data_IF_426496402350
#
_entry.id   IF_426496402350
#
_cell.length_a   1.000
_cell.length_b   1.000
_cell.length_c   1.000
_cell.angle_alpha   90.00
_cell.angle_beta   90.00
_cell.angle_gamma   90.00
#
_symmetry.space_group_name_H-M   'P 1'
#
loop_
_entity.id
_entity.type
_entity.pdbx_description
1 polymer ?
2 non-polymer ?
3 non-polymer ?
4 non-polymer ?
5 water ?
#
# COMPACT_ATOMS: atom_id res chain seq x y z
N UNK A 12 -24.60 3.14 -12.49
CA UNK A 12 -23.84 4.15 -13.26
C UNK A 12 -24.46 5.53 -13.07
N UNK A 13 -23.61 6.55 -12.97
CA UNK A 13 -24.07 7.91 -12.79
C UNK A 13 -24.24 8.60 -14.14
N UNK A 14 -25.21 9.51 -14.25
CA UNK A 14 -25.43 10.21 -15.52
C UNK A 14 -24.21 11.00 -15.98
N UNK A 15 -23.80 10.77 -17.21
CA UNK A 15 -22.64 11.44 -17.79
C UNK A 15 -22.75 12.97 -17.75
N UNK A 16 -21.77 13.64 -17.11
CA UNK A 16 -21.78 15.10 -17.02
C UNK A 16 -21.66 15.73 -18.41
N UNK A 17 -22.37 16.84 -18.65
CA UNK A 17 -22.36 17.54 -19.93
C UNK A 17 -21.00 17.84 -20.54
N UNK A 18 -20.01 18.18 -19.69
CA UNK A 18 -18.69 18.51 -20.21
C UNK A 18 -17.85 17.29 -20.61
N UNK A 19 -18.33 16.09 -20.31
CA UNK A 19 -17.60 14.87 -20.63
C UNK A 19 -17.97 14.23 -21.98
N UNK A 20 -17.00 14.13 -22.89
CA UNK A 20 -17.19 13.55 -24.24
C UNK A 20 -17.60 12.08 -24.11
N UNK A 21 -18.57 11.67 -24.91
CA UNK A 21 -19.04 10.30 -24.86
C UNK A 21 -18.01 9.28 -25.34
N UNK A 22 -17.09 9.69 -26.20
CA UNK A 22 -16.08 8.76 -26.72
C UNK A 22 -14.97 8.41 -25.72
N UNK A 23 -14.95 9.08 -24.57
CA UNK A 23 -13.94 8.80 -23.55
C UNK A 23 -14.51 7.94 -22.43
N UNK A 24 -15.76 7.54 -22.59
CA UNK A 24 -16.41 6.72 -21.57
C UNK A 24 -15.95 5.27 -21.61
N UNK A 25 -15.54 4.78 -20.44
CA UNK A 25 -15.08 3.41 -20.25
C UNK A 25 -15.45 3.12 -18.79
N UNK A 26 -16.52 2.37 -18.59
CA UNK A 26 -17.01 2.07 -17.25
C UNK A 26 -16.27 1.03 -16.41
N UNK A 27 -15.05 1.36 -16.03
CA UNK A 27 -14.22 0.49 -15.21
C UNK A 27 -14.68 0.65 -13.75
N UNK A 28 -14.80 -0.46 -13.03
CA UNK A 28 -15.22 -0.44 -11.63
C UNK A 28 -14.00 -0.84 -10.78
N UNK A 29 -13.38 0.13 -10.14
CA UNK A 29 -12.18 -0.14 -9.34
C UNK A 29 -12.42 -1.08 -8.16
N UNK A 30 -13.67 -1.23 -7.75
CA UNK A 30 -13.97 -2.10 -6.62
C UNK A 30 -14.45 -3.49 -7.04
N UNK A 31 -14.79 -3.65 -8.31
CA UNK A 31 -15.25 -4.92 -8.84
C UNK A 31 -15.01 -5.00 -10.34
N UNK A 32 -13.74 -4.96 -10.76
CA UNK A 32 -13.40 -5.02 -12.19
C UNK A 32 -13.63 -6.40 -12.81
N UNK A 33 -13.98 -6.40 -14.09
CA UNK A 33 -14.23 -7.63 -14.83
C UNK A 33 -12.95 -8.44 -14.93
N UNK A 34 -13.09 -9.75 -15.07
CA UNK A 34 -11.93 -10.63 -15.20
C UNK A 34 -11.00 -10.62 -14.00
N UNK A 35 -11.52 -10.25 -12.83
CA UNK A 35 -10.72 -10.23 -11.61
C UNK A 35 -10.13 -11.63 -11.40
N UNK A 36 -10.85 -12.64 -11.87
CA UNK A 36 -10.44 -14.03 -11.73
C UNK A 36 -9.11 -14.35 -12.42
N UNK A 37 -8.66 -13.47 -13.30
CA UNK A 37 -7.39 -13.68 -14.01
C UNK A 37 -6.22 -13.00 -13.30
N UNK A 38 -6.50 -12.35 -12.17
CA UNK A 38 -5.46 -11.66 -11.43
C UNK A 38 -5.84 -10.20 -11.35
N UNK A 39 -5.65 -9.56 -10.20
CA UNK A 39 -6.04 -8.17 -10.08
C UNK A 39 -5.20 -7.24 -10.96
N UNK A 40 -3.88 -7.43 -10.97
CA UNK A 40 -3.05 -6.59 -11.83
C UNK A 40 -3.51 -6.77 -13.29
N UNK A 41 -3.76 -8.02 -13.68
CA UNK A 41 -4.23 -8.31 -15.04
C UNK A 41 -5.56 -7.63 -15.33
N UNK A 42 -6.44 -7.57 -14.33
CA UNK A 42 -7.74 -6.94 -14.49
C UNK A 42 -7.62 -5.44 -14.75
N UNK A 43 -6.76 -4.76 -14.00
CA UNK A 43 -6.59 -3.33 -14.22
C UNK A 43 -5.89 -3.05 -15.54
N UNK A 44 -5.07 -4.01 -16.00
CA UNK A 44 -4.33 -3.88 -17.25
C UNK A 44 -5.25 -3.69 -18.46
N UNK A 45 -6.51 -4.09 -18.35
CA UNK A 45 -7.43 -3.91 -19.47
C UNK A 45 -7.50 -2.43 -19.83
N UNK A 46 -7.24 -1.57 -18.85
CA UNK A 46 -7.26 -0.12 -19.07
C UNK A 46 -6.12 0.30 -19.98
N UNK A 47 -5.21 -0.63 -20.25
CA UNK A 47 -4.05 -0.32 -21.10
C UNK A 47 -4.06 -0.99 -22.48
N UNK A 48 -5.17 -1.60 -22.85
CA UNK A 48 -5.25 -2.21 -24.17
C UNK A 48 -5.26 -1.09 -25.21
N UNK A 49 -4.77 -1.38 -26.42
CA UNK A 49 -4.66 -0.40 -27.50
C UNK A 49 -5.88 0.43 -27.89
N UNK A 50 -7.09 -0.05 -27.58
CA UNK A 50 -8.29 0.69 -27.94
C UNK A 50 -8.79 1.60 -26.83
N UNK A 51 -8.03 1.68 -25.73
CA UNK A 51 -8.41 2.52 -24.59
C UNK A 51 -7.55 3.78 -24.55
N UNK A 52 -8.18 4.97 -24.50
CA UNK A 52 -7.49 6.26 -24.47
C UNK A 52 -6.62 6.44 -23.23
N UNK A 53 -5.69 7.40 -23.29
CA UNK A 53 -4.79 7.71 -22.18
C UNK A 53 -5.56 8.17 -20.96
N UNK A 54 -6.70 8.83 -21.19
CA UNK A 54 -7.52 9.35 -20.11
C UNK A 54 -8.98 9.06 -20.41
N UNK A 55 -9.66 8.36 -19.50
CA UNK A 55 -11.05 8.01 -19.71
C UNK A 55 -11.93 8.40 -18.52
N UNK A 56 -13.24 8.35 -18.73
CA UNK A 56 -14.21 8.65 -17.68
C UNK A 56 -15.06 7.42 -17.46
N UNK A 57 -15.20 7.01 -16.20
CA UNK A 57 -16.03 5.86 -15.88
C UNK A 57 -17.24 6.43 -15.17
N UNK A 58 -18.41 5.84 -15.42
CA UNK A 58 -19.61 6.31 -14.77
C UNK A 58 -19.84 5.56 -13.47
N UNK A 59 -18.96 4.61 -13.19
CA UNK A 59 -19.04 3.83 -11.97
C UNK A 59 -18.67 4.68 -10.76
N UNK A 60 -19.09 4.21 -9.59
CA UNK A 60 -18.81 4.87 -8.31
C UNK A 60 -18.93 6.39 -8.31
N UNK A 61 -20.05 6.89 -8.83
CA UNK A 61 -20.29 8.32 -8.84
C UNK A 61 -19.77 9.07 -10.05
N UNK A 62 -18.89 8.44 -10.83
CA UNK A 62 -18.34 9.09 -12.01
C UNK A 62 -17.04 9.81 -11.72
N UNK A 63 -16.00 9.46 -12.47
CA UNK A 63 -14.68 10.07 -12.27
C UNK A 63 -13.75 9.71 -13.41
N UNK A 64 -12.66 10.47 -13.51
CA UNK A 64 -11.65 10.22 -14.54
C UNK A 64 -10.67 9.16 -14.08
N UNK A 65 -9.93 8.59 -15.05
CA UNK A 65 -8.91 7.60 -14.80
C UNK A 65 -7.76 7.78 -15.80
N UNK A 66 -6.55 8.02 -15.28
CA UNK A 66 -5.39 8.16 -16.15
C UNK A 66 -4.89 6.72 -16.25
N UNK A 67 -4.64 6.25 -17.47
CA UNK A 67 -4.24 4.86 -17.69
C UNK A 67 -2.78 4.60 -18.06
N UNK A 68 -1.99 5.67 -18.20
CA UNK A 68 -0.60 5.53 -18.59
C UNK A 68 0.35 6.21 -17.61
N UNK A 69 1.53 5.62 -17.45
CA UNK A 69 2.51 6.16 -16.52
C UNK A 69 2.80 7.64 -16.72
N UNK A 70 2.86 8.06 -17.98
CA UNK A 70 3.10 9.47 -18.29
C UNK A 70 2.11 10.40 -17.59
N UNK A 71 0.82 10.16 -17.80
CA UNK A 71 -0.22 11.00 -17.20
C UNK A 71 -0.30 10.85 -15.70
N UNK A 72 -0.12 9.62 -15.21
CA UNK A 72 -0.17 9.36 -13.79
C UNK A 72 0.93 10.16 -13.10
N UNK A 73 2.14 10.10 -13.65
CA UNK A 73 3.23 10.85 -13.04
C UNK A 73 2.96 12.36 -13.11
N UNK A 74 2.54 12.84 -14.27
CA UNK A 74 2.28 14.27 -14.42
C UNK A 74 1.24 14.81 -13.45
N UNK A 75 0.13 14.10 -13.29
CA UNK A 75 -0.92 14.55 -12.38
C UNK A 75 -0.44 14.55 -10.92
N UNK A 76 0.39 13.56 -10.55
CA UNK A 76 0.88 13.53 -9.17
C UNK A 76 1.88 14.63 -8.87
N UNK A 77 2.55 15.12 -9.91
CA UNK A 77 3.52 16.20 -9.74
C UNK A 77 2.81 17.55 -9.58
N UNK A 78 1.71 17.71 -10.31
CA UNK A 78 0.93 18.96 -10.32
C UNK A 78 -0.14 19.06 -9.23
N UNK A 79 0.27 19.30 -7.99
CA UNK A 79 -0.69 19.41 -6.90
C UNK A 79 -1.57 20.67 -7.00
N UNK A 80 -1.10 21.68 -7.73
CA UNK A 80 -1.87 22.92 -7.88
C UNK A 80 -3.24 22.66 -8.52
N UNK A 81 -3.26 21.78 -9.52
CA UNK A 81 -4.51 21.42 -10.20
C UNK A 81 -5.15 20.16 -9.63
N UNK A 82 -4.33 19.21 -9.22
CA UNK A 82 -4.81 17.94 -8.68
C UNK A 82 -4.53 17.89 -7.18
N UNK A 83 -5.54 18.28 -6.40
CA UNK A 83 -5.46 18.32 -4.95
C UNK A 83 -5.76 17.02 -4.20
N UNK A 84 -5.08 16.82 -3.08
CA UNK A 84 -5.27 15.64 -2.23
C UNK A 84 -6.36 15.85 -1.19
N UNK A 85 -7.06 16.98 -1.26
CA UNK A 85 -8.11 17.27 -0.29
C UNK A 85 -9.18 16.19 -0.28
N UNK A 86 -9.44 15.59 -1.45
CA UNK A 86 -10.42 14.53 -1.60
C UNK A 86 -9.72 13.48 -2.46
N UNK A 87 -8.90 12.63 -1.83
CA UNK A 87 -8.14 11.59 -2.54
C UNK A 87 -8.79 10.23 -2.79
N UNK A 88 -9.99 10.00 -2.29
CA UNK A 88 -10.64 8.71 -2.50
C UNK A 88 -11.92 8.77 -3.30
N UNK A 89 -12.23 7.66 -3.95
CA UNK A 89 -13.44 7.50 -4.73
C UNK A 89 -14.21 6.43 -3.94
N UNK A 90 -15.51 6.63 -3.71
CA UNK A 90 -16.40 7.73 -4.10
C UNK A 90 -16.16 9.01 -3.29
N UNK A 91 -16.66 10.12 -3.83
CA UNK A 91 -16.53 11.43 -3.21
C UNK A 91 -16.74 11.45 -1.70
N UNK A 92 -17.86 10.89 -1.24
CA UNK A 92 -18.19 10.87 0.18
C UNK A 92 -17.06 10.33 1.05
N UNK A 93 -16.32 9.36 0.52
CA UNK A 93 -15.21 8.77 1.25
C UNK A 93 -14.02 9.73 1.26
N UNK A 94 -13.74 10.33 0.12
CA UNK A 94 -12.63 11.27 0.02
C UNK A 94 -12.85 12.52 0.86
N UNK A 95 -14.11 12.97 0.94
CA UNK A 95 -14.44 14.16 1.71
C UNK A 95 -14.30 13.93 3.21
N UNK A 96 -14.69 12.75 3.67
CA UNK A 96 -14.60 12.41 5.08
C UNK A 96 -13.15 12.17 5.50
N UNK A 97 -12.35 11.62 4.59
CA UNK A 97 -10.94 11.33 4.87
C UNK A 97 -10.18 12.57 5.31
N UNK A 98 -9.45 12.47 6.42
CA UNK A 98 -8.70 13.60 6.93
C UNK A 98 -7.35 13.25 7.56
N UNK A 99 -6.81 12.08 7.25
CA UNK A 99 -5.52 11.68 7.79
C UNK A 99 -4.45 12.68 7.37
N UNK A 100 -3.36 12.73 8.14
CA UNK A 100 -2.27 13.65 7.86
C UNK A 100 -0.97 12.90 7.61
N UNK A 101 -0.22 13.29 6.57
CA UNK A 101 -0.54 14.40 5.67
C UNK A 101 -1.18 14.06 4.32
N UNK A 102 -1.70 12.84 4.19
CA UNK A 102 -2.32 12.41 2.95
C UNK A 102 -3.49 13.25 2.42
N UNK A 103 -4.14 14.05 3.27
CA UNK A 103 -5.26 14.86 2.82
C UNK A 103 -4.89 16.34 2.69
N UNK A 104 -3.59 16.62 2.66
CA UNK A 104 -3.13 18.01 2.55
C UNK A 104 -2.25 18.21 1.32
N UNK A 105 -2.22 19.46 0.86
CA UNK A 105 -1.38 19.85 -0.27
C UNK A 105 -0.32 20.78 0.27
N UNK A 106 0.81 20.91 -0.45
CA UNK A 106 1.87 21.81 0.01
C UNK A 106 1.23 23.20 -0.10
N UNK A 107 1.72 24.19 0.65
CA UNK A 107 2.82 24.14 1.60
C UNK A 107 2.46 23.54 2.96
N UNK A 108 1.17 23.53 3.28
CA UNK A 108 0.70 23.00 4.57
C UNK A 108 1.25 21.61 4.88
N UNK A 109 1.24 20.73 3.88
CA UNK A 109 1.71 19.35 4.03
C UNK A 109 3.17 19.22 4.41
N UNK A 110 4.01 20.09 3.86
CA UNK A 110 5.45 20.09 4.07
C UNK A 110 5.92 19.85 5.51
N UNK A 111 5.44 20.65 6.45
CA UNK A 111 5.86 20.50 7.84
C UNK A 111 5.42 19.19 8.47
N UNK A 112 4.18 18.77 8.20
CA UNK A 112 3.67 17.53 8.75
C UNK A 112 4.40 16.31 8.17
N UNK A 113 4.82 16.42 6.91
CA UNK A 113 5.53 15.34 6.25
C UNK A 113 6.94 15.18 6.82
N UNK A 114 7.56 16.31 7.14
CA UNK A 114 8.91 16.31 7.70
C UNK A 114 8.92 15.65 9.07
N UNK A 115 7.85 15.86 9.84
CA UNK A 115 7.75 15.28 11.17
C UNK A 115 7.57 13.78 11.05
N UNK A 116 6.65 13.35 10.20
CA UNK A 116 6.41 11.92 10.00
C UNK A 116 7.68 11.24 9.49
N UNK A 117 8.46 11.96 8.69
CA UNK A 117 9.69 11.39 8.16
C UNK A 117 10.67 11.03 9.27
N UNK A 118 10.59 11.75 10.39
CA UNK A 118 11.46 11.52 11.53
C UNK A 118 11.18 10.18 12.22
N UNK A 119 9.95 9.69 12.14
CA UNK A 119 9.64 8.44 12.80
C UNK A 119 9.70 7.18 11.92
N UNK A 120 9.80 7.36 10.60
CA UNK A 120 9.87 6.20 9.70
C UNK A 120 10.96 6.28 8.63
N UNK A 121 11.74 7.36 8.65
CA UNK A 121 12.80 7.52 7.67
C UNK A 121 13.90 6.48 7.73
N UNK A 122 14.77 6.49 6.72
CA UNK A 122 15.88 5.53 6.64
C UNK A 122 16.66 5.37 7.93
N UNK A 123 17.08 6.49 8.56
CA UNK A 123 17.84 6.36 9.81
C UNK A 123 17.15 5.44 10.82
N UNK A 124 15.84 5.60 10.95
CA UNK A 124 15.06 4.78 11.89
C UNK A 124 15.02 3.31 11.48
N UNK A 125 15.00 3.07 10.18
CA UNK A 125 14.96 1.70 9.67
C UNK A 125 16.19 0.91 10.11
N UNK A 126 17.36 1.45 9.85
CA UNK A 126 18.60 0.78 10.21
C UNK A 126 18.71 0.44 11.70
N UNK A 127 17.99 1.18 12.54
CA UNK A 127 18.02 0.93 13.97
C UNK A 127 17.03 -0.12 14.44
N UNK A 128 15.94 -0.30 13.71
CA UNK A 128 14.92 -1.28 14.09
C UNK A 128 15.13 -2.62 13.39
N UNK A 129 16.09 -2.64 12.46
CA UNK A 129 16.37 -3.85 11.71
C UNK A 129 16.60 -5.11 12.52
N UNK A 130 17.27 -5.02 13.66
CA UNK A 130 17.53 -6.21 14.46
C UNK A 130 16.21 -6.85 14.87
N UNK A 131 15.24 -6.01 15.21
CA UNK A 131 13.93 -6.48 15.61
C UNK A 131 13.17 -7.01 14.41
N UNK A 132 13.37 -6.38 13.26
CA UNK A 132 12.68 -6.79 12.03
C UNK A 132 13.16 -8.18 11.60
N UNK A 133 14.48 -8.36 11.56
CA UNK A 133 15.08 -9.63 11.18
C UNK A 133 14.73 -10.69 12.23
N UNK A 134 14.77 -10.29 13.50
CA UNK A 134 14.45 -11.18 14.61
C UNK A 134 13.00 -11.63 14.55
N UNK A 135 12.11 -10.69 14.28
CA UNK A 135 10.68 -10.97 14.19
C UNK A 135 10.36 -11.91 13.03
N UNK A 136 11.00 -11.69 11.89
CA UNK A 136 10.77 -12.54 10.73
C UNK A 136 11.17 -13.98 11.04
N UNK A 137 12.39 -14.16 11.54
CA UNK A 137 12.91 -15.47 11.87
C UNK A 137 12.04 -16.20 12.88
N UNK A 138 11.58 -15.46 13.89
CA UNK A 138 10.72 -16.04 14.92
C UNK A 138 9.43 -16.55 14.29
N UNK A 139 8.76 -15.70 13.51
CA UNK A 139 7.52 -16.08 12.85
C UNK A 139 7.67 -17.29 11.94
N UNK A 140 8.73 -17.29 11.13
CA UNK A 140 8.97 -18.38 10.20
C UNK A 140 9.30 -19.71 10.89
N UNK A 141 10.21 -19.66 11.86
CA UNK A 141 10.58 -20.87 12.57
C UNK A 141 9.38 -21.55 13.23
N UNK A 142 8.40 -20.76 13.65
CA UNK A 142 7.23 -21.32 14.31
C UNK A 142 6.30 -22.03 13.33
N UNK A 143 6.39 -21.68 12.05
CA UNK A 143 5.54 -22.28 11.02
C UNK A 143 6.26 -23.46 10.35
N UNK A 144 7.56 -23.31 10.15
CA UNK A 144 8.41 -24.30 9.49
C UNK A 144 8.08 -25.78 9.72
N UNK A 145 7.93 -26.19 10.99
CA UNK A 145 7.62 -27.60 11.30
C UNK A 145 6.25 -28.07 10.82
N UNK A 146 5.31 -27.14 10.72
CA UNK A 146 3.95 -27.47 10.31
C UNK A 146 3.80 -28.05 8.91
N UNK A 147 4.64 -27.60 7.98
CA UNK A 147 4.53 -28.10 6.62
C UNK A 147 3.39 -27.42 5.88
N UNK A 148 2.81 -26.40 6.50
CA UNK A 148 1.71 -25.67 5.88
C UNK A 148 1.40 -24.39 6.65
N UNK A 149 0.64 -23.50 6.01
CA UNK A 149 0.22 -22.25 6.65
C UNK A 149 -0.67 -21.43 5.73
N UNK A 150 -1.33 -20.44 6.30
CA UNK A 150 -2.13 -19.49 5.52
C UNK A 150 -1.21 -18.28 5.64
N UNK A 151 -0.34 -18.11 4.66
CA UNK A 151 0.62 -17.03 4.67
C UNK A 151 0.09 -15.66 5.06
N UNK A 152 -1.06 -15.28 4.52
CA UNK A 152 -1.64 -13.98 4.81
C UNK A 152 -1.96 -13.78 6.29
N UNK A 153 -2.62 -14.76 6.90
CA UNK A 153 -2.97 -14.69 8.32
C UNK A 153 -1.82 -14.97 9.28
N UNK A 154 -0.98 -15.94 8.93
CA UNK A 154 0.13 -16.36 9.78
C UNK A 154 1.44 -15.59 9.74
N UNK A 155 1.68 -14.84 8.66
CA UNK A 155 2.92 -14.08 8.55
C UNK A 155 2.69 -12.67 8.02
N UNK A 156 2.07 -12.56 6.84
CA UNK A 156 1.82 -11.28 6.22
C UNK A 156 1.19 -10.24 7.15
N UNK A 157 0.24 -10.65 7.98
CA UNK A 157 -0.43 -9.73 8.90
C UNK A 157 0.36 -9.46 10.19
N UNK A 158 0.78 -10.52 10.90
CA UNK A 158 1.54 -10.36 12.15
C UNK A 158 2.87 -9.59 12.03
N UNK A 159 3.58 -9.78 10.93
CA UNK A 159 4.87 -9.11 10.71
C UNK A 159 4.82 -7.58 10.78
N UNK A 160 4.06 -6.93 9.89
CA UNK A 160 3.98 -5.46 9.91
C UNK A 160 3.35 -4.83 11.17
N UNK A 161 2.30 -5.44 11.70
CA UNK A 161 1.67 -4.88 12.87
C UNK A 161 2.60 -4.99 14.09
N UNK A 162 3.39 -6.04 14.17
CA UNK A 162 4.31 -6.15 15.31
C UNK A 162 5.41 -5.12 15.15
N UNK A 163 5.75 -4.81 13.92
CA UNK A 163 6.77 -3.81 13.65
C UNK A 163 6.24 -2.44 14.10
N UNK A 164 4.97 -2.17 13.81
CA UNK A 164 4.40 -0.89 14.23
C UNK A 164 4.38 -0.78 15.75
N UNK A 165 4.04 -1.85 16.44
CA UNK A 165 3.98 -1.82 17.91
C UNK A 165 5.35 -1.46 18.46
N UNK A 166 6.39 -2.01 17.83
CA UNK A 166 7.75 -1.74 18.27
C UNK A 166 8.14 -0.28 18.06
N UNK A 167 7.95 0.21 16.83
CA UNK A 167 8.33 1.60 16.55
C UNK A 167 7.50 2.63 17.30
N UNK A 168 6.24 2.28 17.58
CA UNK A 168 5.34 3.18 18.29
C UNK A 168 5.42 2.98 19.81
N UNK A 169 6.24 2.02 20.23
CA UNK A 169 6.40 1.74 21.65
C UNK A 169 5.13 1.28 22.34
N UNK A 170 4.38 0.40 21.68
CA UNK A 170 3.14 -0.11 22.25
C UNK A 170 3.32 -1.57 22.68
N UNK A 171 2.58 -2.01 23.71
CA UNK A 171 2.65 -3.39 24.21
C UNK A 171 2.00 -4.39 23.26
N UNK A 172 2.59 -5.58 23.16
CA UNK A 172 2.05 -6.60 22.25
C UNK A 172 0.64 -7.07 22.59
N UNK A 173 0.22 -6.95 23.86
CA UNK A 173 -1.12 -7.39 24.22
C UNK A 173 -2.23 -6.56 23.58
N UNK A 174 -1.87 -5.43 22.97
CA UNK A 174 -2.85 -4.57 22.31
C UNK A 174 -3.06 -4.92 20.84
N UNK A 175 -2.21 -5.79 20.29
CA UNK A 175 -2.32 -6.17 18.88
C UNK A 175 -3.69 -6.65 18.45
N UNK A 176 -4.26 -7.64 19.16
CA UNK A 176 -5.58 -8.13 18.77
C UNK A 176 -6.64 -7.04 18.58
N UNK A 177 -6.69 -6.11 19.52
CA UNK A 177 -7.66 -5.03 19.44
C UNK A 177 -7.38 -4.04 18.31
N UNK A 178 -6.11 -3.72 18.09
CA UNK A 178 -5.73 -2.80 17.02
C UNK A 178 -5.95 -3.48 15.67
N UNK A 179 -5.62 -4.75 15.60
CA UNK A 179 -5.81 -5.52 14.37
C UNK A 179 -7.30 -5.44 14.02
N UNK A 180 -8.13 -5.58 15.05
CA UNK A 180 -9.57 -5.52 14.87
C UNK A 180 -10.04 -4.17 14.33
N UNK A 181 -9.59 -3.09 14.95
CA UNK A 181 -9.98 -1.75 14.53
C UNK A 181 -9.53 -1.46 13.10
N UNK A 182 -8.31 -1.87 12.77
CA UNK A 182 -7.79 -1.64 11.43
C UNK A 182 -8.55 -2.49 10.40
N UNK A 183 -8.98 -3.68 10.80
CA UNK A 183 -9.73 -4.54 9.88
C UNK A 183 -11.08 -3.93 9.53
N UNK A 184 -11.68 -3.20 10.46
CA UNK A 184 -12.98 -2.58 10.20
C UNK A 184 -12.85 -1.39 9.26
N UNK A 185 -11.63 -0.89 9.10
CA UNK A 185 -11.38 0.24 8.22
C UNK A 185 -11.00 -0.21 6.81
N UNK A 186 -11.59 -1.32 6.38
CA UNK A 186 -11.34 -1.86 5.05
C UNK A 186 -12.04 -3.19 4.84
N UNK A 187 -12.35 -3.87 5.94
CA UNK A 187 -13.01 -5.17 5.90
C UNK A 187 -14.02 -5.21 7.06
N UNK A 188 -14.99 -4.28 7.06
CA UNK A 188 -16.02 -4.18 8.10
C UNK A 188 -16.91 -5.42 8.25
N UNK A 189 -17.09 -5.85 9.50
CA UNK A 189 -17.93 -7.00 9.78
C UNK A 189 -19.33 -6.52 10.20
N UNK A 190 -19.43 -5.20 10.44
CA UNK A 190 -20.70 -4.62 10.83
C UNK A 190 -20.71 -4.02 12.22
N UNK A 191 -19.82 -4.48 13.09
CA UNK A 191 -19.75 -3.99 14.47
C UNK A 191 -19.60 -2.48 14.53
N UNK A 192 -18.99 -1.89 13.50
CA UNK A 192 -18.77 -0.44 13.46
C UNK A 192 -18.44 0.04 12.05
N UNK A 193 -18.77 1.29 11.78
CA UNK A 193 -18.50 1.89 10.47
C UNK A 193 -17.32 2.85 10.52
N UNK A 194 -16.38 2.67 9.59
CA UNK A 194 -15.17 3.49 9.47
C UNK A 194 -15.02 4.60 10.51
N UNK A 195 -15.93 5.57 10.47
CA UNK A 195 -15.91 6.70 11.40
C UNK A 195 -15.82 6.23 12.85
N UNK A 196 -16.55 5.18 13.18
CA UNK A 196 -16.56 4.63 14.52
C UNK A 196 -15.21 4.00 14.85
N UNK A 197 -14.68 3.23 13.90
CA UNK A 197 -13.38 2.59 14.07
C UNK A 197 -12.30 3.65 14.23
N UNK A 198 -12.44 4.73 13.46
CA UNK A 198 -11.48 5.83 13.50
C UNK A 198 -11.47 6.45 14.90
N UNK A 199 -12.65 6.81 15.39
CA UNK A 199 -12.77 7.40 16.71
C UNK A 199 -12.24 6.42 17.75
N UNK A 200 -12.59 5.14 17.58
CA UNK A 200 -12.14 4.10 18.48
C UNK A 200 -10.61 4.12 18.49
N UNK A 201 -10.02 4.27 17.32
CA UNK A 201 -8.57 4.33 17.19
C UNK A 201 -8.04 5.58 17.87
N UNK A 202 -8.68 6.72 17.61
CA UNK A 202 -8.27 7.98 18.22
C UNK A 202 -8.41 7.90 19.73
N UNK A 203 -9.50 7.29 20.18
CA UNK A 203 -9.75 7.14 21.60
C UNK A 203 -8.56 6.41 22.21
N UNK A 204 -8.03 5.46 21.46
CA UNK A 204 -6.90 4.65 21.89
C UNK A 204 -5.59 5.42 21.91
N UNK A 205 -5.42 6.29 20.92
CA UNK A 205 -4.19 7.06 20.76
C UNK A 205 -4.06 8.34 21.61
N UNK A 206 -5.14 9.09 21.73
CA UNK A 206 -5.13 10.34 22.48
C UNK A 206 -4.46 10.25 23.86
N UNK A 207 -4.84 9.27 24.68
CA UNK A 207 -4.22 9.14 26.01
C UNK A 207 -2.70 8.95 25.96
N UNK A 208 -2.25 8.07 25.07
CA UNK A 208 -0.84 7.79 24.92
C UNK A 208 -0.09 9.04 24.46
N UNK A 209 -0.74 9.80 23.58
CA UNK A 209 -0.16 11.02 23.05
C UNK A 209 0.02 12.06 24.17
N UNK A 210 -1.06 12.39 24.87
CA UNK A 210 -1.01 13.35 25.95
C UNK A 210 0.06 12.99 26.98
N UNK A 211 0.16 11.71 27.31
CA UNK A 211 1.12 11.26 28.31
C UNK A 211 2.56 11.34 27.85
N UNK A 212 2.81 11.12 26.56
CA UNK A 212 4.18 11.16 26.06
C UNK A 212 4.60 12.58 25.73
N UNK A 213 3.67 13.51 25.83
CA UNK A 213 3.96 14.92 25.60
C UNK A 213 4.89 15.41 26.71
N UNK A 214 4.59 15.03 27.94
CA UNK A 214 5.40 15.44 29.09
C UNK A 214 6.49 14.43 29.45
N UNK A 215 6.23 13.15 29.18
CA UNK A 215 7.21 12.11 29.46
C UNK A 215 7.58 11.44 28.14
N UNK A 216 8.31 12.16 27.27
CA UNK A 216 8.72 11.64 25.97
C UNK A 216 9.72 10.50 25.99
N UNK A 217 9.53 9.56 25.06
CA UNK A 217 10.42 8.44 24.93
C UNK A 217 11.08 8.62 23.57
N UNK A 218 11.63 7.55 23.01
CA UNK A 218 12.27 7.65 21.70
C UNK A 218 11.38 7.04 20.61
N UNK A 219 10.14 6.71 20.98
CA UNK A 219 9.19 6.10 20.05
C UNK A 219 8.49 7.08 19.11
N UNK A 220 7.84 6.53 18.09
CA UNK A 220 7.14 7.32 17.09
C UNK A 220 6.09 8.26 17.70
N UNK A 221 5.27 7.73 18.61
CA UNK A 221 4.24 8.54 19.23
C UNK A 221 4.86 9.73 19.98
N UNK A 222 5.91 9.46 20.75
CA UNK A 222 6.58 10.51 21.49
C UNK A 222 7.04 11.64 20.56
N UNK A 223 7.69 11.26 19.47
CA UNK A 223 8.19 12.25 18.54
C UNK A 223 7.06 13.09 17.94
N UNK A 224 6.02 12.43 17.46
CA UNK A 224 4.90 13.14 16.87
C UNK A 224 4.18 14.06 17.86
N UNK A 225 4.01 13.58 19.08
CA UNK A 225 3.34 14.34 20.13
C UNK A 225 4.09 15.60 20.52
N UNK A 226 5.42 15.54 20.46
CA UNK A 226 6.25 16.68 20.83
C UNK A 226 6.73 17.47 19.62
N UNK A 227 6.07 17.26 18.48
CA UNK A 227 6.46 17.96 17.27
C UNK A 227 5.98 19.40 17.21
N UNK A 228 6.66 20.19 16.39
CA UNK A 228 6.30 21.60 16.23
C UNK A 228 5.99 21.86 14.75
N UNK A 229 4.95 22.65 14.50
CA UNK A 229 4.55 23.00 13.14
C UNK A 229 4.16 24.47 13.08
N UNK A 230 4.64 25.16 12.05
CA UNK A 230 4.35 26.58 11.85
C UNK A 230 4.81 27.40 13.04
N UNK A 231 5.91 26.98 13.66
CA UNK A 231 6.44 27.71 14.80
C UNK A 231 5.67 27.47 16.08
N UNK A 232 4.69 26.58 16.04
CA UNK A 232 3.90 26.28 17.22
C UNK A 232 3.71 24.77 17.40
N UNK A 233 3.45 24.32 18.64
CA UNK A 233 3.24 22.92 18.96
C UNK A 233 2.06 22.28 18.25
N UNK A 234 2.26 21.04 17.80
CA UNK A 234 1.21 20.31 17.11
C UNK A 234 0.05 20.10 18.08
N UNK A 235 -1.18 20.12 17.57
CA UNK A 235 -2.34 19.92 18.43
C UNK A 235 -2.67 18.44 18.57
N UNK A 236 -3.46 18.11 19.58
CA UNK A 236 -3.84 16.72 19.80
C UNK A 236 -4.59 16.21 18.58
N UNK A 237 -5.39 17.07 17.97
CA UNK A 237 -6.16 16.72 16.78
C UNK A 237 -5.22 16.32 15.63
N UNK A 238 -4.20 17.14 15.40
CA UNK A 238 -3.24 16.88 14.33
C UNK A 238 -2.41 15.63 14.63
N UNK A 239 -2.04 15.46 15.90
CA UNK A 239 -1.25 14.32 16.32
C UNK A 239 -1.96 12.99 16.10
N UNK A 240 -3.23 12.90 16.51
CA UNK A 240 -3.96 11.66 16.34
C UNK A 240 -4.17 11.34 14.86
N UNK A 241 -4.39 12.38 14.05
CA UNK A 241 -4.63 12.20 12.63
C UNK A 241 -3.38 11.74 11.90
N UNK A 242 -2.21 12.06 12.44
CA UNK A 242 -0.95 11.64 11.84
C UNK A 242 -0.67 10.20 12.29
N UNK A 243 -0.89 9.95 13.57
CA UNK A 243 -0.66 8.62 14.11
C UNK A 243 -1.58 7.59 13.45
N UNK A 244 -2.79 8.01 13.15
CA UNK A 244 -3.71 7.09 12.49
C UNK A 244 -3.12 6.58 11.18
N UNK A 245 -2.53 7.49 10.41
CA UNK A 245 -1.92 7.12 9.14
C UNK A 245 -0.67 6.26 9.33
N UNK A 246 0.13 6.60 10.32
CA UNK A 246 1.34 5.83 10.57
C UNK A 246 0.99 4.37 10.86
N UNK A 247 -0.18 4.15 11.44
CA UNK A 247 -0.61 2.79 11.75
C UNK A 247 -1.14 2.07 10.50
N UNK A 248 -2.14 2.65 9.85
CA UNK A 248 -2.73 2.03 8.68
C UNK A 248 -1.86 2.04 7.42
N UNK A 249 -1.02 3.06 7.27
CA UNK A 249 -0.17 3.16 6.10
C UNK A 249 0.74 1.98 5.78
N UNK A 250 1.24 1.32 6.83
CA UNK A 250 2.11 0.19 6.62
C UNK A 250 1.49 -1.16 6.84
N UNK A 251 0.17 -1.22 6.94
CA UNK A 251 -0.50 -2.50 7.16
C UNK A 251 -1.02 -3.12 5.88
N UNK A 252 -2.18 -2.63 5.45
CA UNK A 252 -2.84 -3.09 4.23
C UNK A 252 -1.84 -3.29 3.09
N UNK A 253 -1.03 -2.28 2.86
CA UNK A 253 -0.04 -2.33 1.79
C UNK A 253 0.93 -3.51 1.92
N UNK A 254 1.59 -3.61 3.07
CA UNK A 254 2.57 -4.68 3.27
C UNK A 254 1.94 -6.07 3.29
N UNK A 255 0.85 -6.22 4.03
CA UNK A 255 0.18 -7.50 4.11
C UNK A 255 -0.09 -8.05 2.71
N UNK A 256 -0.74 -7.23 1.89
CA UNK A 256 -1.11 -7.66 0.54
C UNK A 256 0.05 -7.77 -0.43
N UNK A 257 1.03 -6.87 -0.31
CA UNK A 257 2.16 -6.96 -1.21
C UNK A 257 2.94 -8.24 -0.96
N UNK A 258 3.18 -8.55 0.31
CA UNK A 258 3.92 -9.76 0.65
C UNK A 258 3.15 -10.97 0.15
N UNK A 259 1.83 -10.91 0.22
CA UNK A 259 1.01 -12.02 -0.23
C UNK A 259 1.14 -12.22 -1.74
N UNK A 260 1.08 -11.14 -2.51
CA UNK A 260 1.24 -11.26 -3.96
C UNK A 260 2.60 -11.89 -4.29
N UNK A 261 3.64 -11.38 -3.62
CA UNK A 261 5.00 -11.86 -3.83
C UNK A 261 5.16 -13.34 -3.53
N UNK A 262 4.64 -13.78 -2.39
CA UNK A 262 4.74 -15.17 -2.00
C UNK A 262 3.91 -16.10 -2.89
N UNK A 263 2.80 -15.60 -3.42
CA UNK A 263 1.95 -16.40 -4.29
C UNK A 263 2.73 -16.71 -5.58
N UNK A 264 3.44 -15.71 -6.08
CA UNK A 264 4.24 -15.85 -7.29
C UNK A 264 5.37 -16.86 -7.08
N UNK A 265 6.13 -16.67 -6.00
CA UNK A 265 7.24 -17.55 -5.70
C UNK A 265 6.79 -18.98 -5.48
N UNK A 266 5.59 -19.15 -4.93
CA UNK A 266 5.04 -20.48 -4.68
C UNK A 266 4.75 -21.18 -6.01
N UNK A 267 4.45 -20.39 -7.04
CA UNK A 267 4.14 -20.93 -8.36
C UNK A 267 5.32 -20.92 -9.32
N UNK A 268 6.48 -20.47 -8.86
CA UNK A 268 7.68 -20.40 -9.70
C UNK A 268 8.92 -20.98 -9.03
N UNK A 269 9.06 -22.31 -9.06
CA UNK A 269 10.24 -22.93 -8.43
C UNK A 269 11.56 -22.41 -8.98
N UNK A 270 11.61 -22.08 -10.26
CA UNK A 270 12.84 -21.57 -10.87
C UNK A 270 13.26 -20.23 -10.27
N UNK A 271 12.30 -19.38 -9.95
CA UNK A 271 12.62 -18.10 -9.35
C UNK A 271 13.09 -18.31 -7.91
N UNK A 272 12.49 -19.28 -7.22
CA UNK A 272 12.92 -19.59 -5.86
C UNK A 272 14.38 -20.02 -5.94
N UNK A 273 14.67 -20.96 -6.84
CA UNK A 273 16.02 -21.47 -6.99
C UNK A 273 17.02 -20.37 -7.37
N UNK A 274 16.55 -19.39 -8.14
CA UNK A 274 17.41 -18.28 -8.56
C UNK A 274 17.92 -17.49 -7.35
N UNK A 275 17.00 -17.18 -6.43
CA UNK A 275 17.35 -16.42 -5.24
C UNK A 275 18.17 -17.22 -4.25
N UNK A 276 17.98 -18.53 -4.24
CA UNK A 276 18.72 -19.41 -3.34
C UNK A 276 20.16 -19.54 -3.81
N UNK A 277 20.36 -19.60 -5.12
CA UNK A 277 21.71 -19.71 -5.68
C UNK A 277 22.39 -18.36 -5.79
N UNK A 278 21.60 -17.31 -6.02
CA UNK A 278 22.14 -15.96 -6.15
C UNK A 278 21.45 -15.02 -5.17
N UNK A 279 21.73 -15.17 -3.86
CA UNK A 279 21.14 -14.33 -2.83
C UNK A 279 21.42 -12.85 -3.01
N UNK A 280 22.55 -12.52 -3.62
CA UNK A 280 22.89 -11.10 -3.81
C UNK A 280 21.87 -10.39 -4.69
N UNK A 281 21.01 -11.16 -5.35
CA UNK A 281 20.00 -10.59 -6.22
C UNK A 281 18.67 -10.28 -5.54
N UNK A 282 18.56 -10.60 -4.25
CA UNK A 282 17.32 -10.35 -3.52
C UNK A 282 16.85 -8.89 -3.54
N UNK A 283 17.76 -7.92 -3.38
CA UNK A 283 17.28 -6.53 -3.41
C UNK A 283 16.69 -6.18 -4.78
N UNK A 284 17.29 -6.72 -5.83
CA UNK A 284 16.81 -6.47 -7.19
C UNK A 284 15.47 -7.18 -7.39
N UNK A 285 15.37 -8.38 -6.84
CA UNK A 285 14.13 -9.17 -6.94
C UNK A 285 13.00 -8.40 -6.27
N UNK A 286 13.31 -7.77 -5.14
CA UNK A 286 12.33 -6.97 -4.39
C UNK A 286 11.77 -5.85 -5.25
N UNK A 287 12.65 -5.13 -5.95
CA UNK A 287 12.20 -4.03 -6.79
C UNK A 287 11.34 -4.50 -7.96
N UNK A 288 11.71 -5.64 -8.55
CA UNK A 288 10.95 -6.19 -9.67
C UNK A 288 9.56 -6.67 -9.23
N UNK A 289 9.49 -7.25 -8.03
CA UNK A 289 8.20 -7.71 -7.52
C UNK A 289 7.32 -6.49 -7.21
N UNK A 290 7.95 -5.41 -6.74
CA UNK A 290 7.23 -4.18 -6.41
C UNK A 290 6.59 -3.61 -7.68
N UNK A 291 7.26 -3.79 -8.81
CA UNK A 291 6.73 -3.30 -10.08
C UNK A 291 5.60 -4.18 -10.57
N UNK A 292 5.86 -5.48 -10.64
CA UNK A 292 4.90 -6.44 -11.14
C UNK A 292 3.65 -6.60 -10.31
N UNK A 293 3.80 -6.52 -8.99
CA UNK A 293 2.65 -6.68 -8.12
C UNK A 293 2.25 -5.39 -7.38
N UNK A 294 2.42 -4.26 -8.07
CA UNK A 294 2.06 -2.95 -7.53
C UNK A 294 0.57 -3.07 -7.18
N UNK A 295 0.11 -2.36 -6.13
CA UNK A 295 -1.26 -2.54 -5.67
C UNK A 295 -2.09 -1.34 -5.19
N UNK A 296 -1.54 -0.14 -5.20
CA UNK A 296 -2.29 1.02 -4.71
C UNK A 296 -2.91 1.85 -5.82
N UNK A 297 -4.05 2.44 -5.53
CA UNK A 297 -4.74 3.30 -6.48
C UNK A 297 -5.62 4.36 -5.83
N UNK A 298 -5.07 5.54 -5.55
CA UNK A 298 -5.92 6.57 -5.00
C UNK A 298 -5.94 7.71 -6.01
N UNK A 299 -6.43 8.88 -5.65
CA UNK A 299 -6.49 9.94 -6.64
C UNK A 299 -6.48 11.36 -6.14
N UNK A 300 -7.03 12.27 -6.94
CA UNK A 300 -7.06 13.69 -6.62
C UNK A 300 -8.34 14.36 -7.10
N UNK A 301 -8.51 15.63 -6.73
CA UNK A 301 -9.68 16.39 -7.13
C UNK A 301 -9.22 17.69 -7.81
N UNK A 302 -9.89 18.05 -8.89
CA UNK A 302 -9.55 19.27 -9.62
C UNK A 302 -9.87 20.53 -8.83
N UNK A 303 -8.88 21.41 -8.71
CA UNK A 303 -9.03 22.66 -7.98
C UNK A 303 -9.71 23.73 -8.83
N UNK A 304 -9.70 23.53 -10.14
CA UNK A 304 -10.31 24.47 -11.07
C UNK A 304 -10.48 23.82 -12.42
N UNK A 305 -11.14 24.53 -13.35
CA UNK A 305 -11.31 24.01 -14.70
C UNK A 305 -9.90 23.93 -15.26
N UNK A 306 -9.59 22.85 -15.97
CA UNK A 306 -8.25 22.68 -16.50
C UNK A 306 -8.20 21.73 -17.69
N UNK A 307 -7.48 22.11 -18.73
CA UNK A 307 -7.34 21.26 -19.91
C UNK A 307 -6.08 20.42 -19.74
N UNK A 308 -6.26 19.11 -19.64
CA UNK A 308 -5.16 18.16 -19.44
C UNK A 308 -5.06 17.17 -20.59
N UNK A 309 -3.99 17.26 -21.36
CA UNK A 309 -3.80 16.35 -22.50
C UNK A 309 -4.98 16.35 -23.45
N UNK A 310 -5.41 17.54 -23.86
CA UNK A 310 -6.53 17.64 -24.79
C UNK A 310 -7.89 17.30 -24.22
N UNK A 311 -8.00 17.22 -22.90
CA UNK A 311 -9.28 16.89 -22.27
C UNK A 311 -9.67 17.99 -21.28
N UNK A 312 -10.92 18.42 -21.36
CA UNK A 312 -11.40 19.47 -20.46
C UNK A 312 -11.84 18.90 -19.13
N UNK A 313 -11.12 19.27 -18.07
CA UNK A 313 -11.46 18.82 -16.73
C UNK A 313 -12.16 19.97 -16.01
N UNK A 314 -13.20 19.64 -15.25
CA UNK A 314 -13.97 20.66 -14.55
C UNK A 314 -13.65 20.70 -13.07
N UNK A 315 -13.64 21.90 -12.50
CA UNK A 315 -13.38 22.09 -11.08
C UNK A 315 -14.29 21.16 -10.28
N UNK A 316 -13.70 20.41 -9.35
CA UNK A 316 -14.49 19.49 -8.54
C UNK A 316 -14.50 18.06 -9.04
N UNK A 317 -14.09 17.85 -10.28
CA UNK A 317 -14.04 16.50 -10.85
C UNK A 317 -13.02 15.70 -10.06
N UNK A 318 -13.28 14.41 -9.91
CA UNK A 318 -12.35 13.52 -9.23
C UNK A 318 -11.60 12.73 -10.29
N UNK A 319 -10.32 12.43 -10.05
CA UNK A 319 -9.53 11.65 -10.99
C UNK A 319 -8.72 10.57 -10.28
N UNK A 320 -8.89 9.33 -10.74
CA UNK A 320 -8.16 8.19 -10.19
C UNK A 320 -6.82 8.14 -10.92
N UNK A 321 -5.73 8.04 -10.16
CA UNK A 321 -4.39 7.98 -10.72
C UNK A 321 -3.73 6.73 -10.14
N UNK A 322 -4.02 5.55 -10.73
CA UNK A 322 -3.50 4.26 -10.28
C UNK A 322 -1.98 4.11 -10.21
N UNK A 323 -1.43 4.14 -9.00
CA UNK A 323 0.02 3.99 -8.86
C UNK A 323 0.41 2.63 -9.44
N UNK A 324 -0.50 1.68 -9.35
CA UNK A 324 -0.30 0.32 -9.87
C UNK A 324 0.05 0.23 -11.36
N UNK A 325 -0.62 1.06 -12.16
CA UNK A 325 -0.46 1.02 -13.61
C UNK A 325 0.81 1.50 -14.27
N UNK A 326 1.51 2.45 -13.64
CA UNK A 326 2.73 2.97 -14.23
C UNK A 326 3.74 1.88 -14.59
N UNK A 327 4.08 1.04 -13.63
CA UNK A 327 5.04 -0.04 -13.87
C UNK A 327 4.56 -1.16 -14.79
N UNK A 328 3.25 -1.19 -15.06
CA UNK A 328 2.70 -2.22 -15.94
C UNK A 328 2.56 -1.68 -17.36
N UNK A 329 2.77 -0.37 -17.52
CA UNK A 329 2.68 0.29 -18.83
C UNK A 329 3.71 -0.30 -19.79
N UNK A 330 3.24 -0.99 -20.81
CA UNK A 330 4.11 -1.61 -21.80
C UNK A 330 4.97 -0.59 -22.52
N UNK A 331 4.61 0.69 -22.39
CA UNK A 331 5.36 1.75 -23.03
C UNK A 331 6.63 2.08 -22.27
N UNK A 332 6.74 1.61 -21.02
CA UNK A 332 7.94 1.89 -20.24
C UNK A 332 8.64 0.65 -19.70
N UNK A 333 7.98 -0.51 -19.79
CA UNK A 333 8.59 -1.77 -19.35
C UNK A 333 8.14 -2.85 -20.34
N UNK A 334 9.09 -3.39 -21.11
CA UNK A 334 8.78 -4.41 -22.09
C UNK A 334 8.29 -5.69 -21.40
N UNK A 335 7.30 -6.34 -22.00
CA UNK A 335 6.72 -7.57 -21.45
C UNK A 335 6.47 -7.35 -19.95
N UNK A 336 5.69 -6.31 -19.62
CA UNK A 336 5.37 -5.95 -18.24
C UNK A 336 4.85 -7.05 -17.31
N UNK A 337 4.13 -8.03 -17.85
CA UNK A 337 3.60 -9.10 -16.99
C UNK A 337 4.63 -10.18 -16.68
N UNK A 338 5.77 -10.12 -17.37
CA UNK A 338 6.84 -11.09 -17.17
C UNK A 338 7.69 -10.65 -15.98
N UNK A 339 8.04 -11.59 -15.10
CA UNK A 339 8.88 -11.30 -13.94
C UNK A 339 10.33 -11.67 -14.25
N UNK A 340 11.22 -10.69 -14.25
CA UNK A 340 12.64 -10.92 -14.55
C UNK A 340 13.50 -10.20 -13.51
N UNK A 341 14.09 -10.96 -12.59
CA UNK A 341 14.92 -10.34 -11.56
C UNK A 341 16.15 -9.68 -12.15
N UNK A 342 16.43 -9.95 -13.43
CA UNK A 342 17.58 -9.35 -14.09
C UNK A 342 17.21 -8.16 -14.97
N UNK A 343 15.93 -7.78 -14.92
CA UNK A 343 15.42 -6.64 -15.69
C UNK A 343 16.33 -5.45 -15.38
N UNK A 344 16.78 -4.74 -16.42
CA UNK A 344 17.72 -3.64 -16.21
C UNK A 344 17.20 -2.24 -15.85
N UNK A 345 16.06 -1.84 -16.39
CA UNK A 345 15.53 -0.51 -16.07
C UNK A 345 14.13 -0.61 -15.49
N UNK A 346 14.06 -1.06 -14.25
CA UNK A 346 12.79 -1.23 -13.55
C UNK A 346 12.17 0.11 -13.14
N UNK A 347 11.15 0.55 -13.88
CA UNK A 347 10.50 1.80 -13.54
C UNK A 347 9.09 1.52 -13.01
N UNK A 348 8.66 2.32 -12.03
CA UNK A 348 7.34 2.16 -11.44
C UNK A 348 7.05 3.31 -10.48
N UNK A 349 5.79 3.40 -10.03
CA UNK A 349 5.37 4.42 -9.08
C UNK A 349 4.59 3.70 -7.98
N UNK A 350 5.10 2.53 -7.60
CA UNK A 350 4.45 1.71 -6.58
C UNK A 350 4.29 2.41 -5.25
N UNK A 351 5.27 3.24 -4.90
CA UNK A 351 5.26 4.00 -3.65
C UNK A 351 4.73 5.40 -3.90
N UNK A 352 4.11 5.61 -5.06
CA UNK A 352 3.59 6.92 -5.35
C UNK A 352 4.59 7.76 -6.14
N UNK A 353 4.32 9.06 -6.25
CA UNK A 353 5.18 9.97 -7.01
C UNK A 353 4.77 11.38 -6.62
N UNK A 354 5.71 12.32 -6.60
CA UNK A 354 5.36 13.68 -6.23
C UNK A 354 5.53 13.94 -4.75
N UNK A 355 4.91 15.03 -4.27
CA UNK A 355 5.03 15.43 -2.87
C UNK A 355 4.64 14.41 -1.82
N UNK A 356 3.78 13.46 -2.18
CA UNK A 356 3.35 12.45 -1.20
C UNK A 356 4.09 11.11 -1.28
N UNK A 357 5.18 11.05 -2.07
CA UNK A 357 5.96 9.82 -2.20
C UNK A 357 6.07 9.13 -0.84
N UNK A 358 5.70 7.85 -0.80
CA UNK A 358 5.70 7.06 0.42
C UNK A 358 6.87 7.30 1.36
N UNK A 359 6.56 7.65 2.60
CA UNK A 359 7.59 7.88 3.60
C UNK A 359 8.09 6.56 4.19
N UNK A 360 7.26 5.52 4.10
CA UNK A 360 7.63 4.23 4.64
C UNK A 360 8.30 3.30 3.62
N UNK A 361 8.60 3.83 2.45
CA UNK A 361 9.22 3.04 1.39
C UNK A 361 10.50 2.32 1.80
N UNK A 362 11.29 2.94 2.68
CA UNK A 362 12.53 2.32 3.10
C UNK A 362 12.23 1.18 4.08
N UNK A 363 11.26 1.40 4.96
CA UNK A 363 10.87 0.38 5.91
C UNK A 363 10.28 -0.81 5.15
N UNK A 364 9.42 -0.52 4.18
CA UNK A 364 8.78 -1.57 3.39
C UNK A 364 9.82 -2.45 2.69
N UNK A 365 10.76 -1.82 1.97
CA UNK A 365 11.78 -2.62 1.30
C UNK A 365 12.55 -3.52 2.26
N UNK A 366 12.86 -3.01 3.44
CA UNK A 366 13.60 -3.81 4.41
C UNK A 366 12.74 -5.00 4.83
N UNK A 367 11.44 -4.75 5.01
CA UNK A 367 10.53 -5.83 5.40
C UNK A 367 10.46 -6.90 4.33
N UNK A 368 10.38 -6.48 3.08
CA UNK A 368 10.30 -7.39 1.95
C UNK A 368 11.59 -8.21 1.80
N UNK A 369 12.72 -7.51 1.75
CA UNK A 369 14.01 -8.18 1.60
C UNK A 369 14.27 -9.17 2.72
N UNK A 370 14.05 -8.76 3.96
CA UNK A 370 14.24 -9.63 5.10
C UNK A 370 13.34 -10.86 4.98
N UNK A 371 12.11 -10.64 4.53
CA UNK A 371 11.18 -11.75 4.38
C UNK A 371 11.65 -12.76 3.34
N UNK A 372 12.03 -12.27 2.16
CA UNK A 372 12.49 -13.14 1.09
C UNK A 372 13.70 -13.94 1.55
N UNK A 373 14.67 -13.25 2.15
CA UNK A 373 15.89 -13.88 2.62
C UNK A 373 15.69 -14.92 3.72
N UNK A 374 14.93 -14.56 4.76
CA UNK A 374 14.70 -15.48 5.87
C UNK A 374 13.77 -16.65 5.55
N UNK A 375 12.78 -16.43 4.69
CA UNK A 375 11.86 -17.50 4.34
C UNK A 375 12.58 -18.54 3.47
N UNK A 376 13.23 -18.09 2.40
CA UNK A 376 13.93 -19.02 1.52
C UNK A 376 15.07 -19.76 2.22
N UNK A 377 15.60 -19.18 3.28
CA UNK A 377 16.68 -19.80 4.04
C UNK A 377 16.17 -21.03 4.78
N UNK A 378 14.99 -20.92 5.37
CA UNK A 378 14.40 -22.00 6.15
C UNK A 378 13.45 -22.91 5.38
N UNK A 379 12.70 -22.32 4.46
CA UNK A 379 11.73 -23.07 3.65
C UNK A 379 11.98 -22.75 2.19
N UNK A 380 13.09 -23.28 1.63
CA UNK A 380 13.46 -23.03 0.23
C UNK A 380 12.47 -23.58 -0.79
N UNK A 381 11.78 -24.65 -0.44
CA UNK A 381 10.84 -25.27 -1.36
C UNK A 381 9.43 -25.31 -0.79
N UNK A 382 8.52 -24.62 -1.47
CA UNK A 382 7.12 -24.59 -1.05
C UNK A 382 6.20 -24.39 -2.25
N UNK A 383 4.92 -24.72 -2.08
CA UNK A 383 3.95 -24.60 -3.16
C UNK A 383 2.59 -24.19 -2.64
N UNK A 384 1.69 -23.86 -3.56
CA UNK A 384 0.33 -23.50 -3.21
C UNK A 384 -0.31 -24.83 -2.79
N UNK A 385 -1.13 -24.81 -1.75
CA UNK A 385 -1.79 -26.03 -1.28
C UNK A 385 -2.55 -26.67 -2.44
N UNK A 386 -2.46 -28.00 -2.57
CA UNK A 386 -3.15 -28.73 -3.64
C UNK A 386 -4.65 -28.41 -3.69
N UNK A 387 -5.15 -28.12 -4.89
CA UNK A 387 -6.56 -27.81 -5.07
C UNK A 387 -7.01 -26.42 -4.70
N UNK A 388 -6.13 -25.65 -4.07
CA UNK A 388 -6.47 -24.29 -3.68
C UNK A 388 -6.52 -23.36 -4.89
N UNK A 389 -7.44 -22.41 -4.85
CA UNK A 389 -7.60 -21.45 -5.93
C UNK A 389 -7.52 -20.05 -5.32
N UNK A 390 -6.34 -19.42 -5.43
CA UNK A 390 -6.13 -18.09 -4.87
C UNK A 390 -7.07 -17.04 -5.45
N UNK A 391 -7.66 -16.26 -4.54
CA UNK A 391 -8.62 -15.21 -4.86
C UNK A 391 -8.02 -13.83 -4.60
N UNK A 392 -8.24 -12.89 -5.51
CA UNK A 392 -7.74 -11.52 -5.35
C UNK A 392 -8.90 -10.56 -5.08
N UNK A 393 -8.58 -9.39 -4.53
CA UNK A 393 -9.59 -8.37 -4.25
C UNK A 393 -9.08 -7.03 -4.80
N UNK A 394 -10.00 -6.16 -5.20
CA UNK A 394 -9.63 -4.87 -5.79
C UNK A 394 -10.21 -3.64 -5.11
N UNK A 395 -9.41 -2.58 -5.02
CA UNK A 395 -9.87 -1.35 -4.40
C UNK A 395 -8.77 -0.31 -4.34
N UNK A 396 -8.73 0.47 -3.26
CA UNK A 396 -7.70 1.51 -3.10
C UNK A 396 -6.37 0.79 -2.92
N UNK A 397 -6.42 -0.32 -2.19
CA UNK A 397 -5.27 -1.17 -1.99
C UNK A 397 -5.80 -2.54 -2.34
N UNK A 398 -5.38 -3.07 -3.49
CA UNK A 398 -5.82 -4.38 -3.94
C UNK A 398 -5.04 -5.45 -3.19
N UNK A 399 -5.52 -6.68 -3.19
CA UNK A 399 -4.80 -7.71 -2.46
C UNK A 399 -5.22 -9.15 -2.70
N UNK A 400 -4.84 -9.99 -1.74
CA UNK A 400 -5.11 -11.42 -1.78
C UNK A 400 -6.02 -11.81 -0.62
N UNK A 401 -7.06 -12.58 -0.92
CA UNK A 401 -8.02 -13.01 0.10
C UNK A 401 -7.38 -13.95 1.13
N UNK A 402 -6.64 -14.95 0.63
CA UNK A 402 -5.99 -15.93 1.48
C UNK A 402 -4.92 -16.64 0.65
N UNK A 403 -3.90 -17.19 1.29
CA UNK A 403 -2.84 -17.86 0.55
C UNK A 403 -2.32 -19.11 1.26
N UNK A 404 -3.01 -20.25 1.07
CA UNK A 404 -2.58 -21.50 1.70
C UNK A 404 -1.34 -22.07 1.03
N UNK A 405 -0.29 -22.27 1.82
CA UNK A 405 0.96 -22.81 1.32
C UNK A 405 1.27 -24.14 1.99
N UNK A 406 2.05 -24.98 1.31
CA UNK A 406 2.43 -26.28 1.86
C UNK A 406 3.87 -26.64 1.49
N UNK A 407 4.50 -27.49 2.28
CA UNK A 407 5.86 -27.93 2.03
C UNK A 407 6.20 -29.14 2.86
N UNK A 408 7.26 -29.85 2.47
CA UNK A 408 7.71 -31.02 3.19
C UNK A 408 8.76 -30.57 4.19
N UNK A 409 8.48 -30.71 5.49
CA UNK A 409 9.41 -30.32 6.55
C UNK A 409 10.82 -30.89 6.38
N UNK A 410 10.90 -32.06 5.74
CA UNK A 410 12.19 -32.70 5.53
C UNK A 410 13.13 -31.85 4.69
N UNK A 411 12.57 -30.92 3.93
CA UNK A 411 13.38 -30.05 3.08
C UNK A 411 13.67 -28.71 3.73
N UNK A 412 13.14 -28.48 4.93
CA UNK A 412 13.35 -27.22 5.63
C UNK A 412 14.56 -27.30 6.54
N UNK A 413 14.96 -26.16 7.09
CA UNK A 413 16.11 -26.10 7.97
C UNK A 413 15.96 -25.03 9.03
N UNK A 414 16.26 -25.39 10.28
CA UNK A 414 16.17 -24.42 11.37
C UNK A 414 17.50 -23.67 11.43
N UNK A 415 17.42 -22.35 11.52
CA UNK A 415 18.61 -21.50 11.59
C UNK A 415 18.50 -20.54 12.76
#
# INVERSE_FOLDING_TARGET
MTTETIQSNANLAPLPPHVPEHLVFDFDMYNPSNLSAGVQEAWAVLQESNVPDLVWTRCNGGHWIATRGQLIREAYEDYRHFSSECPFIPREAGEAYDFIPTSMDPPEQRQFRALANQVVGMPVVDKLENRIQELACSLIESLRPQGQCNFTEDYAEPFPIRIFMLLAGLPEEDIPHLKYLTDQMTRPDGSMTFAEAKEALYDYLIPIIEQRRQKPGTDAISIVANGQVNGRPITSDEAKRMCGLLLVGGLDTVVNFLSFSMEFLAKSPEHRQELIERPERIPAACEELLRRFSLVADGRILTSDYEFHGVQLKKGDQILLPQMLSGLDERENACPMHVDFSRQKVSHTTFGHGSHLCLGQHLARREIIVTLKEWLTRIPDFSIAPGAQIQHKSGIVSGVQALPLVWDPATTKAVQL
#
